data_IF_244802428457
#
_entry.id   IF_244802428457
#
_cell.length_a   1.000
_cell.length_b   1.000
_cell.length_c   1.000
_cell.angle_alpha   90.00
_cell.angle_beta   90.00
_cell.angle_gamma   90.00
#
_symmetry.space_group_name_H-M   'P 1'
#
loop_
_entity.id
_entity.type
_entity.pdbx_description
1 polymer ?
#
# COMPACT_ATOMS: atom_id res chain seq x y z
N UNK A 1 1.54 -23.42 36.15
CA UNK A 1 2.69 -23.41 36.05
C UNK A 1 3.60 -22.67 35.71
N UNK A 2 4.48 -21.45 35.29
CA UNK A 2 5.91 -21.16 34.69
C UNK A 2 5.88 -21.46 33.33
N UNK A 3 5.81 -20.24 32.67
CA UNK A 3 7.20 -20.01 31.69
C UNK A 3 6.74 -18.21 31.72
N UNK A 4 6.99 -17.49 32.13
CA UNK A 4 7.61 -16.03 32.51
C UNK A 4 8.63 -15.50 31.84
N UNK A 5 9.63 -15.07 30.68
CA UNK A 5 10.55 -14.18 30.91
C UNK A 5 10.52 -14.18 29.34
N UNK A 6 10.71 -12.79 28.47
CA UNK A 6 11.73 -11.62 29.10
C UNK A 6 10.80 -10.39 28.31
N UNK A 7 9.65 -9.45 29.04
CA UNK A 7 9.24 -7.97 28.82
C UNK A 7 10.41 -7.51 29.76
N UNK A 8 11.58 -6.95 28.86
CA UNK A 8 12.16 -5.77 29.64
C UNK A 8 11.33 -5.00 30.02
N UNK A 9 11.43 -4.47 31.50
CA UNK A 9 11.27 -3.42 32.13
C UNK A 9 11.14 -1.77 31.50
N UNK A 10 10.26 -1.55 31.05
CA UNK A 10 9.79 -0.28 30.87
C UNK A 10 9.25 0.42 32.76
N UNK A 11 10.33 0.71 33.35
CA UNK A 11 10.24 1.18 34.84
C UNK A 11 8.90 1.86 35.14
N UNK A 12 8.22 1.56 35.97
CA UNK A 12 6.97 2.13 36.64
C UNK A 12 7.89 2.70 37.57
N UNK A 13 7.85 4.31 37.19
CA UNK A 13 8.47 5.21 37.86
C UNK A 13 6.84 5.73 38.09
N UNK A 14 5.78 5.49 38.63
CA UNK A 14 4.62 6.38 39.32
C UNK A 14 4.91 6.67 40.88
N UNK A 15 5.65 7.87 40.94
CA UNK A 15 5.43 8.37 41.87
C UNK A 15 4.42 9.18 42.62
N UNK A 16 3.93 8.77 43.96
CA UNK A 16 3.29 9.81 43.77
C UNK A 16 2.98 11.25 44.08
N UNK A 17 1.73 12.17 43.68
CA UNK A 17 2.23 13.69 43.77
C UNK A 17 0.87 14.08 43.02
N UNK A 18 0.08 14.64 44.39
CA UNK A 18 -1.24 15.52 43.94
C UNK A 18 -0.98 16.75 43.35
N UNK A 19 -1.68 17.01 42.50
CA UNK A 19 -1.33 18.27 41.56
C UNK A 19 0.04 18.78 41.42
N UNK A 20 -0.58 18.96 39.44
CA UNK A 20 0.53 19.94 38.89
C UNK A 20 0.70 19.49 37.82
N UNK A 21 1.01 20.76 36.71
CA UNK A 21 0.97 20.82 35.45
C UNK A 21 1.68 19.96 34.87
N UNK A 22 1.88 18.57 33.92
CA UNK A 22 2.96 18.00 33.44
C UNK A 22 3.95 18.94 33.29
N UNK A 23 5.70 18.19 33.95
CA UNK A 23 6.85 18.79 34.05
C UNK A 23 7.14 18.70 31.93
N UNK A 24 8.09 20.04 31.99
CA UNK A 24 8.71 20.55 30.76
C UNK A 24 9.44 19.08 30.30
N UNK A 25 9.75 18.53 31.10
CA UNK A 25 11.12 16.84 30.32
C UNK A 25 9.39 16.33 29.98
N UNK A 26 8.55 15.88 30.55
CA UNK A 26 6.79 14.83 29.98
C UNK A 26 7.37 15.60 29.32
N UNK A 27 6.53 16.47 28.68
CA UNK A 27 5.86 17.23 27.63
C UNK A 27 7.11 17.05 26.59
N UNK A 28 8.33 17.38 26.55
CA UNK A 28 9.45 17.29 25.75
C UNK A 28 9.40 15.65 25.14
N UNK A 29 9.22 14.38 26.73
CA UNK A 29 9.34 12.95 26.21
C UNK A 29 8.13 12.31 25.39
N UNK A 30 6.89 12.94 25.45
CA UNK A 30 5.20 13.01 24.89
C UNK A 30 5.88 13.44 23.14
N UNK A 31 6.42 14.43 23.05
CA UNK A 31 6.45 14.97 21.56
C UNK A 31 8.02 13.57 21.19
N UNK A 32 8.86 13.27 21.23
CA UNK A 32 9.88 12.56 20.94
C UNK A 32 9.02 11.34 21.06
N UNK A 33 8.59 10.27 21.50
CA UNK A 33 7.59 9.23 21.61
C UNK A 33 6.45 9.96 19.71
N UNK A 34 5.97 10.83 20.15
CA UNK A 34 4.90 10.94 18.52
C UNK A 34 5.95 11.42 17.44
N UNK A 35 6.80 11.95 17.86
CA UNK A 35 7.83 11.99 16.35
C UNK A 35 8.33 10.81 15.89
N UNK A 36 8.67 9.69 16.84
CA UNK A 36 8.92 8.12 16.58
C UNK A 36 7.93 7.23 16.07
N UNK A 37 7.04 7.58 16.80
CA UNK A 37 5.75 6.62 15.88
C UNK A 37 5.08 7.43 14.52
N UNK A 38 5.38 8.32 14.40
CA UNK A 38 4.57 8.79 13.42
C UNK A 38 6.12 8.60 11.99
N UNK A 39 7.35 8.50 12.64
CA UNK A 39 8.78 8.25 11.30
C UNK A 39 8.56 6.22 11.35
N UNK A 40 8.12 5.53 12.32
CA UNK A 40 7.43 4.15 12.12
C UNK A 40 6.78 3.96 11.22
N UNK A 41 5.37 4.42 11.50
CA UNK A 41 4.77 4.65 10.58
C UNK A 41 4.94 4.96 9.13
N UNK A 42 5.65 6.25 8.43
CA UNK A 42 5.83 6.25 7.80
C UNK A 42 6.73 5.68 6.97
N UNK A 43 7.99 4.79 8.12
CA UNK A 43 8.84 3.95 6.83
C UNK A 43 7.96 2.74 6.66
N UNK A 44 6.85 2.21 7.35
CA UNK A 44 6.09 0.56 6.89
C UNK A 44 4.95 1.22 5.44
N UNK A 45 4.82 2.28 5.62
CA UNK A 45 4.18 2.83 4.35
C UNK A 45 5.14 2.77 3.24
N UNK A 46 6.35 3.31 3.52
CA UNK A 46 6.86 3.51 2.06
C UNK A 46 7.65 2.18 1.75
N UNK A 47 7.97 1.08 3.19
CA UNK A 47 8.08 -0.14 2.56
C UNK A 47 7.23 -0.74 2.07
N UNK A 48 6.20 -0.71 2.49
CA UNK A 48 4.60 -1.35 1.46
C UNK A 48 5.05 -0.69 0.16
N UNK A 49 4.72 0.39 -0.29
CA UNK A 49 4.86 0.86 -1.59
C UNK A 49 6.13 0.51 -2.49
N UNK A 50 7.61 0.01 -1.57
CA UNK A 50 8.56 -0.34 -2.10
C UNK A 50 7.75 -2.03 -2.70
N UNK A 51 7.29 -2.75 -1.90
CA UNK A 51 7.07 -3.94 -2.27
C UNK A 51 5.88 -4.01 -3.24
N UNK A 52 4.86 -3.25 -3.21
CA UNK A 52 3.87 -3.27 -4.41
C UNK A 52 4.24 -2.74 -5.80
N UNK A 53 5.48 -1.92 -5.66
CA UNK A 53 6.25 -1.84 -7.20
C UNK A 53 6.16 -2.50 -8.35
N UNK A 54 7.30 -3.76 -7.65
CA UNK A 54 7.63 -5.09 -8.65
C UNK A 54 5.95 -5.78 -8.54
N UNK A 55 5.00 -6.21 -8.17
CA UNK A 55 3.90 -6.68 -8.10
C UNK A 55 3.23 -5.70 -9.38
N UNK A 56 3.50 -4.58 -9.52
CA UNK A 56 2.51 -3.76 -10.06
C UNK A 56 2.81 -3.57 -11.57
N UNK A 57 4.56 -4.17 -11.91
CA UNK A 57 4.96 -3.82 -12.96
C UNK A 57 4.94 -5.16 -13.40
N UNK A 58 4.83 -6.58 -13.04
CA UNK A 58 4.36 -7.90 -13.54
C UNK A 58 3.24 -7.51 -13.49
N UNK A 59 1.77 -7.47 -12.87
CA UNK A 59 0.43 -7.14 -13.30
C UNK A 59 0.64 -6.50 -14.83
N UNK A 60 1.41 -5.16 -14.85
CA UNK A 60 0.86 -4.41 -15.88
C UNK A 60 1.84 -5.02 -17.02
N UNK A 61 3.04 -5.76 -17.21
CA UNK A 61 3.42 -6.63 -18.29
C UNK A 61 1.87 -7.93 -18.64
N UNK A 62 1.46 -8.53 -17.55
CA UNK A 62 0.44 -9.66 -17.48
C UNK A 62 -0.72 -9.06 -18.03
N UNK A 63 -1.39 -7.75 -18.25
CA UNK A 63 -2.26 -6.96 -18.73
C UNK A 63 -1.74 -7.10 -20.03
N UNK A 64 -0.72 -6.17 -19.98
CA UNK A 64 -0.09 -5.89 -21.92
C UNK A 64 0.07 -6.91 -22.56
N UNK A 65 0.27 -8.30 -22.31
CA UNK A 65 0.48 -9.28 -23.12
C UNK A 65 -1.10 -9.98 -23.23
N UNK A 66 -1.67 -10.13 -22.26
CA UNK A 66 -3.47 -10.76 -22.40
C UNK A 66 -4.15 -10.22 -23.51
N UNK A 67 -3.88 -7.94 -23.30
CA UNK A 67 -4.31 -7.60 -24.10
C UNK A 67 -4.21 -7.43 -25.57
N UNK A 68 -3.15 -7.94 -25.82
CA UNK A 68 -1.98 -8.27 -27.20
C UNK A 68 -3.04 -9.48 -27.48
N UNK A 69 -3.20 -10.84 -26.71
CA UNK A 69 -3.75 -11.89 -26.82
C UNK A 69 -5.33 -11.50 -27.42
N UNK A 70 -5.85 -11.16 -26.66
CA UNK A 70 -7.07 -10.85 -27.20
C UNK A 70 -7.40 -9.98 -28.39
N UNK A 71 -6.34 -8.68 -28.77
CA UNK A 71 -6.85 -8.43 -30.05
C UNK A 71 -6.38 -9.19 -31.17
N UNK A 72 -5.29 -10.50 -31.39
CA UNK A 72 -4.74 -11.06 -31.75
C UNK A 72 -5.63 -12.15 -32.15
N UNK A 73 -6.62 -12.63 -31.10
CA UNK A 73 -7.55 -13.85 -31.60
C UNK A 73 -9.41 -13.39 -31.71
N UNK A 74 -8.76 -11.80 -31.66
CA UNK A 74 -10.32 -11.17 -32.09
C UNK A 74 -9.83 -10.86 -33.84
N UNK A 75 -8.88 -10.31 -34.16
CA UNK A 75 -8.81 -10.29 -35.53
C UNK A 75 -9.04 -11.64 -36.16
N UNK A 76 -8.41 -12.62 -35.69
CA UNK A 76 -8.48 -14.03 -36.30
C UNK A 76 -10.17 -14.25 -36.94
N UNK A 77 -10.80 -13.88 -35.92
CA UNK A 77 -12.22 -13.80 -35.71
C UNK A 77 -12.83 -13.47 -37.16
N UNK A 78 -12.69 -12.49 -37.54
CA UNK A 78 -13.29 -11.55 -38.57
C UNK A 78 -12.70 -12.65 -40.61
N UNK A 79 -11.87 -13.14 -40.15
CA UNK A 79 -11.51 -13.89 -41.39
C UNK A 79 -11.51 -15.06 -41.45
N UNK A 80 -12.40 -16.08 -41.09
CA UNK A 80 -13.17 -17.09 -41.02
C UNK A 80 -13.63 -17.86 -42.07
N UNK A 81 -13.86 -18.68 -42.78
CA UNK A 81 -14.25 -19.34 -44.16
C UNK A 81 -15.60 -20.52 -43.41
N UNK A 82 -16.12 -20.37 -42.83
CA UNK A 82 -16.80 -21.60 -42.40
C UNK A 82 -17.22 -21.12 -40.90
N UNK A 83 -19.15 -21.52 -40.90
CA UNK A 83 -19.72 -20.72 -39.58
C UNK A 83 -19.42 -21.87 -38.55
N UNK A 84 -18.64 -23.50 -39.14
CA UNK A 84 -18.24 -24.16 -37.78
C UNK A 84 -16.19 -23.32 -37.26
N UNK A 85 -15.83 -22.92 -37.93
CA UNK A 85 -14.49 -22.53 -38.13
C UNK A 85 -14.67 -20.91 -37.34
N UNK A 86 -15.64 -20.42 -37.72
CA UNK A 86 -15.77 -19.33 -37.02
C UNK A 86 -16.39 -19.25 -35.42
N UNK A 87 -17.51 -20.20 -35.24
CA UNK A 87 -17.69 -20.58 -33.63
C UNK A 87 -16.59 -21.08 -32.89
N UNK A 88 -15.61 -22.03 -33.51
CA UNK A 88 -14.38 -22.35 -33.02
C UNK A 88 -13.24 -20.67 -32.45
N UNK A 89 -13.50 -20.48 -33.56
CA UNK A 89 -12.47 -18.52 -33.05
C UNK A 89 -13.22 -17.74 -32.16
N UNK A 90 -14.65 -17.89 -32.34
CA UNK A 90 -15.25 -16.57 -31.29
C UNK A 90 -14.90 -17.22 -30.30
N UNK A 91 -15.20 -18.43 -29.64
CA UNK A 91 -15.21 -18.77 -28.04
C UNK A 91 -13.49 -18.80 -27.91
N UNK A 92 -12.09 -19.09 -28.86
CA UNK A 92 -11.17 -18.57 -28.45
C UNK A 92 -10.81 -17.07 -28.06
N UNK A 93 -11.13 -16.11 -29.27
CA UNK A 93 -11.79 -14.51 -28.58
C UNK A 93 -12.52 -14.22 -27.27
N UNK A 94 -13.62 -14.80 -27.38
CA UNK A 94 -13.82 -14.77 -26.01
C UNK A 94 -13.28 -15.33 -24.73
N UNK A 95 -12.58 -16.43 -24.86
CA UNK A 95 -11.34 -16.91 -23.84
C UNK A 95 -10.40 -15.72 -23.62
N UNK A 96 -9.94 -15.52 -24.59
CA UNK A 96 -8.34 -14.41 -24.28
C UNK A 96 -9.47 -13.06 -24.03
N UNK A 97 -10.73 -12.23 -24.30
CA UNK A 97 -11.26 -11.08 -23.63
C UNK A 97 -11.30 -11.36 -22.66
N UNK A 98 -11.23 -12.59 -22.26
CA UNK A 98 -11.72 -12.48 -20.92
C UNK A 98 -10.70 -13.00 -19.74
N UNK A 99 -9.52 -13.32 -20.19
CA UNK A 99 -8.32 -13.24 -19.37
C UNK A 99 -8.04 -11.88 -19.03
N UNK A 100 -7.78 -11.06 -20.87
CA UNK A 100 -7.62 -9.75 -20.60
C UNK A 100 -7.75 -8.55 -19.39
N UNK A 101 -9.38 -9.25 -19.36
CA UNK A 101 -10.57 -8.66 -18.31
C UNK A 101 -10.32 -8.49 -16.79
N UNK A 102 -9.17 -9.58 -16.47
CA UNK A 102 -9.17 -10.43 -15.18
C UNK A 102 -7.80 -9.59 -15.00
N UNK A 103 -6.94 -10.05 -16.12
CA UNK A 103 -5.67 -8.81 -15.91
C UNK A 103 -5.34 -6.77 -15.61
N UNK A 104 -6.47 -6.67 -16.77
CA UNK A 104 -6.58 -5.51 -16.06
C UNK A 104 -7.41 -4.79 -15.34
N UNK A 105 -8.44 -5.74 -14.35
CA UNK A 105 -8.78 -5.88 -13.14
C UNK A 105 -7.53 -5.64 -12.52
N UNK A 106 -6.69 -6.86 -12.37
CA UNK A 106 -5.59 -7.00 -11.24
C UNK A 106 -4.91 -5.86 -11.20
N UNK A 107 -4.45 -5.38 -12.54
CA UNK A 107 -3.55 -4.31 -12.22
C UNK A 107 -4.16 -2.66 -11.69
N UNK A 108 -5.71 -2.80 -11.94
CA UNK A 108 -6.11 -1.52 -11.49
C UNK A 108 -6.54 -1.67 -9.96
N UNK A 109 -6.55 -2.70 -9.57
CA UNK A 109 -6.70 -3.07 -8.13
C UNK A 109 -5.33 -2.29 -7.80
N UNK A 110 -3.90 -3.28 -8.10
CA UNK A 110 -2.66 -2.83 -7.63
C UNK A 110 -2.23 -0.71 -7.72
N UNK A 111 -2.72 -0.82 -8.92
CA UNK A 111 -2.90 1.03 -9.13
C UNK A 111 -3.68 1.64 -7.79
N UNK A 112 -4.73 1.10 -7.45
CA UNK A 112 -5.12 1.98 -6.05
C UNK A 112 -4.76 1.99 -5.34
N UNK A 113 -3.95 0.70 -5.10
CA UNK A 113 -3.30 0.51 -3.68
C UNK A 113 -2.04 0.95 -3.46
N UNK A 114 -1.49 1.88 -4.91
CA UNK A 114 0.13 2.64 -4.58
C UNK A 114 -0.70 3.85 -4.65
N UNK A 115 -1.52 4.59 -5.42
CA UNK A 115 -1.86 5.57 -5.19
C UNK A 115 -2.72 5.45 -3.67
N UNK A 116 -3.21 4.83 -2.81
CA UNK A 116 -3.35 4.75 -1.38
C UNK A 116 -2.59 5.26 -0.71
N UNK A 117 -1.55 4.45 -1.08
CA UNK A 117 0.04 4.39 -0.17
C UNK A 117 0.34 5.53 -0.07
N UNK A 118 0.79 6.12 -1.48
CA UNK A 118 1.36 7.72 -1.80
C UNK A 118 0.48 8.51 -0.89
N UNK A 119 -0.75 8.57 -1.35
CA UNK A 119 -2.01 9.70 0.12
C UNK A 119 -1.43 9.55 0.97
N UNK A 120 -1.19 8.18 1.73
CA UNK A 120 -0.86 8.39 3.22
C UNK A 120 -0.04 8.57 3.61
N UNK A 121 0.90 8.49 2.94
CA UNK A 121 2.54 8.74 2.87
C UNK A 121 2.70 10.46 2.73
N UNK A 122 1.93 11.29 1.88
CA UNK A 122 1.89 12.47 2.02
C UNK A 122 0.92 13.23 2.95
N UNK A 123 -0.02 12.64 3.24
CA UNK A 123 -1.00 13.04 4.78
C UNK A 123 0.46 12.75 6.06
N UNK A 124 0.88 11.66 5.87
CA UNK A 124 1.95 11.58 7.35
C UNK A 124 2.83 12.56 7.22
N UNK A 125 3.55 12.87 5.86
CA UNK A 125 4.54 13.36 6.29
C UNK A 125 4.33 15.08 6.28
N UNK A 126 3.29 15.40 6.20
CA UNK A 126 2.51 16.94 6.77
C UNK A 126 2.11 16.79 7.93
N UNK A 127 1.50 15.83 8.88
CA UNK A 127 1.59 15.94 10.24
C UNK A 127 2.96 15.89 10.68
N UNK A 128 3.96 15.20 10.36
CA UNK A 128 5.23 15.28 10.77
C UNK A 128 5.68 16.71 10.33
N UNK A 129 5.92 17.16 9.58
CA UNK A 129 6.25 18.69 9.73
C UNK A 129 5.58 19.74 10.26
N UNK A 130 3.90 19.19 10.28
CA UNK A 130 3.02 20.22 11.42
C UNK A 130 3.47 20.22 12.80
N UNK A 131 3.94 19.01 12.97
CA UNK A 131 4.55 18.56 14.48
C UNK A 131 5.89 19.42 14.71
N UNK A 132 6.79 18.74 13.71
CA UNK A 132 8.34 19.34 13.54
C UNK A 132 8.06 21.46 14.01
N UNK A 133 7.01 22.19 13.36
CA UNK A 133 7.05 23.51 13.42
C UNK A 133 6.30 23.95 14.84
N UNK A 134 5.57 23.54 15.58
CA UNK A 134 4.89 23.18 16.52
C UNK A 134 5.81 22.99 17.52
N UNK A 135 7.17 21.91 17.72
CA UNK A 135 8.04 22.09 18.20
C UNK A 135 9.18 23.38 18.44
N UNK A 136 9.65 23.78 16.87
CA UNK A 136 10.23 25.10 16.72
C UNK A 136 9.15 26.38 17.43
N UNK A 137 7.99 26.43 17.52
CA UNK A 137 7.89 27.75 17.81
C UNK A 137 7.41 27.67 19.44
N UNK A 138 7.95 26.45 20.15
CA UNK A 138 7.30 25.98 21.30
C UNK A 138 8.89 26.04 22.12
N UNK A 139 10.08 26.34 21.59
CA UNK A 139 11.10 27.07 22.28
C UNK A 139 11.93 27.93 22.49
#
# INVERSE_FOLDING_TARGET
MKKVLLMGVLASFMLAGCGTAKSPEMKRLEKQQQALKLNTELNELQMKLTQEQPNNQLLQTEATQANEEAINRTDAFSDANSASASAEKANKARKALRKARKANRNLAKSNRRIEKLQKDITKLQEKITKLNAEVEFSK
#
